data_IF_119187771915
#
_entry.id   IF_119187771915
#
_cell.length_a   1.000
_cell.length_b   1.000
_cell.length_c   1.000
_cell.angle_alpha   90.00
_cell.angle_beta   90.00
_cell.angle_gamma   90.00
#
_symmetry.space_group_name_H-M   'P 1'
#
loop_
_entity.id
_entity.type
_entity.pdbx_description
1 polymer ?
#
# COMPACT_ATOMS: atom_id res chain seq x y z
N UNK A 1 -24.40 12.75 -0.19
CA UNK A 1 -24.19 11.32 0.27
C UNK A 1 -23.72 10.61 -0.99
N UNK A 2 -22.90 10.26 -1.26
CA UNK A 2 -22.42 9.26 -2.67
C UNK A 2 -22.41 7.67 -2.51
N UNK A 3 -23.43 7.27 -3.17
CA UNK A 3 -23.16 5.85 -2.66
C UNK A 3 -21.83 5.33 -3.26
N UNK A 4 -20.98 5.28 -2.63
CA UNK A 4 -19.53 4.58 -2.90
C UNK A 4 -19.75 3.10 -3.47
N UNK A 5 -20.07 3.08 -4.43
CA UNK A 5 -20.01 1.87 -5.66
C UNK A 5 -19.36 0.90 -4.69
N UNK A 6 -19.51 -0.32 -4.10
CA UNK A 6 -18.34 -1.51 -3.74
C UNK A 6 -17.80 -1.94 -4.18
N UNK A 7 -18.00 -2.17 -5.64
CA UNK A 7 -16.43 -2.26 -7.16
C UNK A 7 -15.49 -1.17 -7.28
N UNK A 8 -15.83 0.39 -6.60
CA UNK A 8 -14.98 0.93 -6.37
C UNK A 8 -13.79 1.68 -5.82
N UNK A 9 -13.76 0.16 -4.71
CA UNK A 9 -12.99 0.41 -3.28
C UNK A 9 -11.54 -0.01 -3.81
N UNK A 10 -10.49 0.34 -3.65
CA UNK A 10 -8.97 0.06 -4.14
C UNK A 10 -8.78 -1.30 -3.20
N UNK A 11 -8.12 -1.96 -4.15
CA UNK A 11 -7.78 -3.56 -3.44
C UNK A 11 -6.82 -3.01 -2.81
N UNK A 12 -6.20 -3.64 -1.91
CA UNK A 12 -4.83 -3.06 -0.67
C UNK A 12 -3.86 -4.56 -1.20
N UNK A 13 -2.78 -4.49 -2.21
CA UNK A 13 -1.95 -5.35 -1.71
C UNK A 13 -0.49 -4.84 -1.05
N UNK A 14 -0.01 -5.84 -0.39
CA UNK A 14 1.47 -5.65 0.77
C UNK A 14 2.49 -6.53 -0.45
N UNK A 15 3.93 -5.73 -0.06
CA UNK A 15 4.35 -5.87 -1.38
C UNK A 15 5.72 -6.30 -0.63
N UNK A 16 7.03 -7.17 -0.36
CA UNK A 16 7.80 -6.98 0.36
C UNK A 16 9.53 -7.05 -1.24
N UNK A 17 9.30 -7.24 -2.31
CA UNK A 17 9.66 -7.00 -3.32
C UNK A 17 9.37 -6.55 -4.63
N UNK A 18 10.50 -6.21 -6.13
CA UNK A 18 10.05 -5.53 -6.92
C UNK A 18 9.12 -6.73 -7.84
N UNK A 19 8.94 -7.50 -7.70
CA UNK A 19 8.58 -9.13 -8.21
C UNK A 19 6.84 -8.80 -7.73
N UNK A 20 6.58 -8.60 -6.45
CA UNK A 20 5.59 -8.57 -6.21
C UNK A 20 4.55 -7.08 -6.43
N UNK A 21 5.53 -6.34 -6.50
CA UNK A 21 5.00 -4.96 -6.74
C UNK A 21 4.47 -4.93 -8.57
N UNK A 22 4.70 -5.89 -9.26
CA UNK A 22 5.19 -6.02 -10.65
C UNK A 22 3.47 -6.83 -11.48
N UNK A 23 3.78 -7.85 -10.56
CA UNK A 23 2.59 -8.97 -10.51
C UNK A 23 1.40 -8.07 -9.82
N UNK A 24 1.32 -7.54 -8.91
CA UNK A 24 0.30 -6.35 -8.56
C UNK A 24 -0.36 -5.43 -9.05
N UNK A 25 0.67 -4.78 -9.81
CA UNK A 25 0.57 -3.67 -11.24
C UNK A 25 -0.46 -4.43 -12.57
N UNK A 26 -0.01 -5.57 -12.73
CA UNK A 26 -0.33 -6.41 -14.02
C UNK A 26 -1.69 -6.67 -13.69
N UNK A 27 -2.16 -7.30 -12.66
CA UNK A 27 -3.45 -8.19 -12.46
C UNK A 27 -4.48 -6.84 -12.28
N UNK A 28 -3.81 -5.67 -11.66
CA UNK A 28 -5.02 -4.62 -11.01
C UNK A 28 -5.03 -4.01 -12.73
N UNK A 29 -4.31 -3.58 -13.64
CA UNK A 29 -4.48 -3.58 -15.18
C UNK A 29 -5.14 -4.59 -15.64
N UNK A 30 -4.96 -5.53 -15.62
CA UNK A 30 -6.18 -6.94 -16.28
C UNK A 30 -7.74 -6.70 -15.68
N UNK A 31 -7.47 -6.75 -14.53
CA UNK A 31 -8.87 -6.59 -13.76
C UNK A 31 -9.83 -4.92 -13.75
N UNK A 32 -8.78 -4.34 -14.67
CA UNK A 32 -9.37 -2.43 -14.45
C UNK A 32 -9.99 -2.17 -12.86
N UNK A 33 -9.27 -2.74 -11.92
CA UNK A 33 -9.44 -2.24 -10.32
C UNK A 33 -8.02 -0.96 -10.08
N UNK A 34 -9.06 -0.12 -9.14
CA UNK A 34 -7.61 0.53 -8.49
C UNK A 34 -7.07 -0.07 -7.37
N UNK A 35 -5.98 0.36 -7.35
CA UNK A 35 -4.91 -0.35 -6.66
C UNK A 35 -4.06 0.50 -5.53
N UNK A 36 -3.82 0.53 -4.20
CA UNK A 36 -3.13 0.31 -2.88
C UNK A 36 -1.84 -0.20 -2.57
N UNK A 37 -0.94 -0.29 -3.02
CA UNK A 37 0.30 -0.73 -2.67
C UNK A 37 0.68 -0.48 -1.32
N UNK A 38 1.27 -1.01 -0.23
CA UNK A 38 1.33 -0.98 0.96
C UNK A 38 2.72 -1.88 1.24
N UNK A 39 3.58 -1.26 1.73
CA UNK A 39 5.01 -1.84 2.34
C UNK A 39 4.40 -2.60 3.48
N UNK A 40 5.30 -3.93 3.41
CA UNK A 40 5.26 -4.74 4.91
C UNK A 40 5.35 -3.48 6.48
N UNK A 41 4.76 -4.20 7.09
CA UNK A 41 4.32 -3.68 8.69
C UNK A 41 5.67 -2.82 9.03
N UNK A 42 5.91 -1.54 9.38
CA UNK A 42 7.10 -1.38 9.77
C UNK A 42 8.41 -1.50 9.11
N UNK A 43 8.35 -1.23 7.41
CA UNK A 43 9.19 -1.16 6.70
C UNK A 43 10.38 -0.58 6.31
N UNK A 44 10.09 0.79 7.29
CA UNK A 44 11.07 1.59 6.94
C UNK A 44 12.16 1.17 8.43
N UNK A 45 12.02 0.79 8.77
CA UNK A 45 12.78 0.00 9.63
C UNK A 45 13.49 -1.11 9.39
N UNK A 46 13.02 -2.25 8.35
CA UNK A 46 14.13 -3.30 8.00
C UNK A 46 14.84 -3.01 6.73
N UNK A 47 14.08 -2.24 5.97
CA UNK A 47 14.42 -1.96 4.82
C UNK A 47 14.98 -0.49 4.19
N UNK A 48 13.81 0.39 4.98
CA UNK A 48 14.48 1.76 4.80
C UNK A 48 13.79 2.49 3.60
N UNK A 49 13.57 3.75 3.61
CA UNK A 49 13.16 4.87 2.54
C UNK A 49 13.77 4.44 1.53
N UNK A 50 14.98 4.69 1.38
CA UNK A 50 15.74 4.50 -0.22
C UNK A 50 15.45 3.36 -0.60
N UNK A 51 15.17 2.03 -0.34
CA UNK A 51 14.52 0.72 -1.00
C UNK A 51 13.50 1.10 -1.43
N UNK A 52 12.58 1.75 -1.10
CA UNK A 52 11.20 2.18 -0.97
C UNK A 52 11.33 3.00 -2.11
N UNK A 53 11.36 4.02 -2.24
CA UNK A 53 11.33 4.92 -3.25
C UNK A 53 12.23 4.27 -4.72
N UNK A 54 13.58 3.30 -4.41
CA UNK A 54 13.46 2.72 -5.63
C UNK A 54 12.59 1.39 -6.32
N UNK A 55 12.07 0.60 -5.19
CA UNK A 55 11.29 -0.11 -5.54
C UNK A 55 10.01 0.45 -6.33
N UNK A 56 9.55 1.89 -5.85
CA UNK A 56 8.28 2.67 -6.12
C UNK A 56 8.83 2.89 -8.18
N UNK A 57 10.36 3.55 -8.15
CA UNK A 57 10.33 3.62 -9.38
C UNK A 57 10.86 2.85 -10.39
N UNK A 58 11.46 1.82 -9.81
CA UNK A 58 11.23 0.71 -10.59
C UNK A 58 9.68 0.53 -11.28
N UNK A 59 8.91 0.29 -10.39
CA UNK A 59 7.99 -0.03 -10.88
C UNK A 59 7.27 0.70 -11.64
N UNK A 60 7.03 1.90 -11.69
CA UNK A 60 6.80 2.92 -12.60
C UNK A 60 7.34 3.00 -13.32
N UNK A 61 8.36 2.74 -13.95
CA UNK A 61 9.30 2.44 -15.26
C UNK A 61 8.96 1.28 -15.86
N UNK A 62 8.24 0.20 -15.50
CA UNK A 62 7.98 -0.89 -15.83
C UNK A 62 6.74 -1.10 -16.15
N UNK A 63 6.21 -0.41 -15.39
CA UNK A 63 4.25 -0.72 -15.87
C UNK A 63 3.55 1.03 -15.67
N UNK A 64 4.23 1.83 -16.52
CA UNK A 64 3.95 3.42 -16.43
C UNK A 64 2.35 3.65 -17.05
N UNK A 65 1.59 2.69 -17.80
CA UNK A 65 0.20 2.99 -17.79
C UNK A 65 -0.69 2.46 -16.59
N UNK A 66 0.05 2.17 -15.41
CA UNK A 66 -0.88 1.72 -14.54
C UNK A 66 -0.92 2.86 -13.14
N UNK A 67 -1.61 3.73 -12.80
CA UNK A 67 -1.18 4.36 -11.75
C UNK A 67 -1.57 3.35 -10.85
N UNK A 68 -1.31 3.42 -9.42
CA UNK A 68 -0.93 2.90 -8.02
C UNK A 68 -1.38 4.01 -6.81
N UNK A 69 -1.52 4.16 -5.55
CA UNK A 69 -1.34 5.05 -4.37
C UNK A 69 0.11 3.75 -4.22
N UNK A 70 1.00 4.56 -3.49
CA UNK A 70 2.38 3.65 -2.75
C UNK A 70 2.18 4.04 -1.73
N UNK A 71 1.95 3.37 -0.40
CA UNK A 71 2.02 3.67 0.80
C UNK A 71 3.14 2.99 1.66
N UNK A 72 4.72 3.82 2.55
CA UNK A 72 5.61 2.88 3.43
C UNK A 72 4.87 3.03 4.70
N UNK A 73 4.98 2.13 5.06
CA UNK A 73 4.52 1.89 6.88
C UNK A 73 5.58 2.31 7.25
N UNK A 74 5.76 3.44 8.17
CA UNK A 74 6.70 3.64 9.11
C UNK A 74 6.20 3.21 10.80
N UNK A 75 4.86 2.72 10.65
CA UNK A 75 4.58 1.70 12.20
C UNK A 75 4.65 2.71 13.21
N UNK A 76 5.27 2.69 14.30
CA UNK A 76 5.32 3.61 15.15
C UNK A 76 6.37 4.78 15.53
N UNK A 77 7.02 4.94 14.54
CA UNK A 77 8.34 5.50 14.00
C UNK A 77 8.30 7.36 13.67
N UNK A 78 7.85 8.02 14.30
CA UNK A 78 7.92 9.34 14.00
C UNK A 78 8.91 9.87 13.36
N UNK A 79 10.22 9.63 14.04
CA UNK A 79 11.39 9.58 13.39
C UNK A 79 12.03 9.30 12.10
N UNK A 80 11.15 8.35 11.81
CA UNK A 80 11.69 7.78 10.45
C UNK A 80 11.01 7.51 9.31
N UNK A 81 9.88 8.34 10.17
CA UNK A 81 8.52 8.41 9.06
C UNK A 81 9.04 10.21 8.39
N UNK A 82 9.60 10.93 9.64
CA UNK A 82 9.95 12.51 8.79
C UNK A 82 11.22 12.47 8.46
N UNK A 83 12.58 11.09 8.67
CA UNK A 83 13.59 10.77 7.32
C UNK A 83 12.34 10.40 6.36
N UNK A 84 11.79 9.55 6.25
CA UNK A 84 11.10 9.01 4.88
C UNK A 84 10.76 10.41 4.36
N UNK A 85 9.52 11.13 4.30
CA UNK A 85 9.42 12.39 4.26
C UNK A 85 10.75 13.29 3.71
N UNK A 86 11.83 13.31 4.16
CA UNK A 86 12.89 14.31 3.75
C UNK A 86 13.56 13.95 2.46
N UNK A 87 13.43 12.29 2.53
CA UNK A 87 13.95 11.42 1.17
C UNK A 87 12.75 10.95 0.42
N UNK A 88 12.16 12.75 0.28
CA UNK A 88 10.69 12.32 -0.97
C UNK A 88 10.12 11.10 -1.09
N UNK A 89 9.66 10.10 -0.04
CA UNK A 89 8.54 9.28 0.00
C UNK A 89 7.20 9.92 -0.22
N UNK A 90 6.39 10.30 -1.26
CA UNK A 90 4.99 10.89 -1.61
C UNK A 90 3.75 10.62 -0.21
N UNK A 91 3.45 8.72 0.26
CA UNK A 91 3.13 8.51 1.41
C UNK A 91 2.94 7.87 2.19
N UNK A 92 3.05 8.47 3.16
CA UNK A 92 3.50 6.99 4.94
C UNK A 92 2.30 6.71 5.17
N UNK A 93 2.34 5.68 6.01
CA UNK A 93 1.49 5.29 6.74
C UNK A 93 2.23 5.50 8.44
N UNK A 94 1.40 6.26 9.19
CA UNK A 94 2.21 6.25 10.61
C UNK A 94 1.00 6.45 11.73
N UNK A 95 1.26 5.15 12.60
CA UNK A 95 0.46 4.33 13.89
C UNK A 95 0.93 5.68 14.85
N UNK A 96 0.80 6.45 15.39
CA UNK A 96 0.85 7.59 16.27
C UNK A 96 0.19 8.18 16.25
N UNK A 97 -0.31 8.46 18.01
CA UNK A 97 -0.96 9.37 18.76
C UNK A 97 -0.85 10.46 18.52
N UNK A 98 -1.57 11.65 19.02
CA UNK A 98 -2.14 13.44 19.04
C UNK A 98 -1.16 13.41 20.02
N UNK A 99 -0.30 14.71 20.11
CA UNK A 99 -0.13 15.78 18.77
C UNK A 99 0.67 15.06 18.10
N UNK A 100 1.95 13.91 17.82
CA UNK A 100 2.54 13.69 17.16
C UNK A 100 2.22 13.44 15.54
N UNK A 101 0.65 12.77 15.52
CA UNK A 101 0.75 12.73 13.97
C UNK A 101 0.21 13.84 13.49
N UNK A 102 -0.23 14.65 14.36
CA UNK A 102 -0.14 15.82 13.58
C UNK A 102 0.40 16.57 12.90
N UNK A 103 1.50 16.98 14.12
CA UNK A 103 3.48 17.39 13.76
C UNK A 103 3.24 16.85 12.28
N UNK A 104 3.72 15.77 12.35
CA UNK A 104 3.84 14.92 11.10
C UNK A 104 3.28 15.01 9.79
N UNK A 105 1.90 14.92 9.81
CA UNK A 105 1.07 15.33 8.80
C UNK A 105 1.41 17.03 8.03
N UNK A 106 1.11 17.91 9.52
CA UNK A 106 2.12 19.04 8.45
C UNK A 106 3.28 19.57 8.01
N UNK A 107 3.68 18.35 8.59
CA UNK A 107 5.39 18.17 7.86
C UNK A 107 5.38 17.82 6.67
N UNK A 108 4.35 17.20 6.35
CA UNK A 108 4.53 15.89 5.18
C UNK A 108 3.61 16.87 3.99
N UNK A 109 2.97 17.49 4.54
CA UNK A 109 2.27 18.61 3.69
C UNK A 109 3.07 19.62 2.70
N UNK A 110 3.84 20.26 3.67
CA UNK A 110 4.98 20.87 2.97
C UNK A 110 6.42 20.29 2.61
N UNK A 111 5.91 18.97 2.38
CA UNK A 111 7.38 18.28 1.23
C UNK A 111 6.53 17.44 0.23
N UNK A 112 5.12 18.28 0.12
CA UNK A 112 4.05 17.73 -0.80
C UNK A 112 3.35 16.13 -0.55
N UNK A 113 3.87 15.52 0.54
CA UNK A 113 3.39 14.21 0.36
C UNK A 113 2.06 14.27 1.73
N UNK A 114 1.83 12.88 1.81
CA UNK A 114 0.40 12.37 2.52
C UNK A 114 0.94 11.53 3.75
N UNK A 115 0.44 11.70 5.54
CA UNK A 115 0.10 10.74 6.46
C UNK A 115 -0.97 9.92 6.50
N UNK A 116 -1.08 8.58 6.68
CA UNK A 116 -2.17 7.96 6.37
C UNK A 116 -2.14 7.33 7.92
N UNK A 117 -3.10 6.67 8.49
CA UNK A 117 -3.93 5.74 8.91
C UNK A 117 -4.43 4.38 7.97
N UNK A 118 -3.98 3.06 7.86
CA UNK A 118 -3.66 2.70 6.83
C UNK A 118 -4.12 1.30 7.83
N UNK A 119 -5.95 1.17 7.14
CA UNK A 119 -6.54 0.06 7.24
C UNK A 119 -6.26 -1.03 6.14
N UNK A 120 -5.43 -2.26 7.43
CA UNK A 120 -4.90 -3.63 6.19
C UNK A 120 -5.96 -4.49 6.29
N UNK A 121 -7.23 -4.48 6.64
CA UNK A 121 -8.41 -5.19 6.69
C UNK A 121 -8.43 -6.02 4.68
N UNK A 122 -8.61 -7.36 4.94
CA UNK A 122 -8.75 -7.63 3.35
C UNK A 122 -7.76 -7.44 2.64
N UNK A 123 -6.30 -6.71 2.89
CA UNK A 123 -5.20 -6.61 1.80
C UNK A 123 -4.54 -7.74 2.02
N UNK A 124 -4.18 -8.28 0.68
CA UNK A 124 -3.57 -9.22 0.18
C UNK A 124 -1.85 -9.54 0.81
N UNK A 125 -1.35 -9.94 1.32
CA UNK A 125 0.04 -10.07 1.93
C UNK A 125 0.62 -11.15 0.64
N UNK A 126 1.72 -10.78 0.11
CA UNK A 126 2.45 -11.65 -0.87
C UNK A 126 3.63 -11.81 0.10
N UNK A 127 4.01 -12.02 1.04
CA UNK A 127 4.40 -12.60 1.94
C UNK A 127 4.90 -14.20 1.57
N UNK A 128 5.68 -14.89 1.21
CA UNK A 128 6.19 -16.03 0.97
C UNK A 128 4.79 -16.99 -0.31
N UNK A 129 4.58 -15.92 -1.41
CA UNK A 129 3.99 -16.31 -2.24
C UNK A 129 4.66 -16.89 -3.48
N UNK A 130 4.09 -17.98 -3.73
CA UNK A 130 5.10 -18.74 -5.01
C UNK A 130 4.73 -18.65 -6.35
N UNK A 131 3.77 -18.13 -6.63
CA UNK A 131 3.16 -17.36 -7.78
C UNK A 131 2.67 -15.89 -7.45
N UNK A 132 3.24 -14.60 -7.07
CA UNK A 132 2.21 -13.57 -6.72
C UNK A 132 1.38 -13.18 -8.27
N UNK A 133 1.70 -13.42 -9.29
CA UNK A 133 0.76 -12.86 -10.68
C UNK A 133 -0.60 -13.41 -10.40
N UNK A 134 -0.53 -14.87 -9.63
CA UNK A 134 -1.65 -15.65 -9.51
C UNK A 134 -2.31 -15.47 -8.57
N UNK A 135 -1.52 -14.78 -7.40
CA UNK A 135 -2.44 -14.59 -6.09
C UNK A 135 -2.89 -13.34 -6.29
N UNK A 136 -2.62 -12.43 -7.48
CA UNK A 136 -3.25 -11.11 -7.43
C UNK A 136 -4.51 -11.38 -8.38
N UNK A 137 -4.12 -11.99 -9.16
CA UNK A 137 -5.19 -12.44 -10.20
C UNK A 137 -6.82 -13.03 -9.29
N UNK A 138 -6.33 -13.69 -8.60
CA UNK A 138 -7.37 -14.63 -7.63
C UNK A 138 -8.21 -13.44 -6.43
N UNK A 139 -7.26 -12.74 -6.02
CA UNK A 139 -7.63 -11.72 -4.96
C UNK A 139 -8.39 -10.47 -5.83
N UNK A 140 -8.47 -10.12 -7.12
CA UNK A 140 -8.53 -8.85 -7.76
C UNK A 140 -9.88 -9.39 -8.77
N UNK A 141 -10.09 -10.77 -8.87
CA UNK A 141 -11.58 -11.09 -9.19
C UNK A 141 -12.53 -11.89 -8.58
N UNK A 142 -12.60 -11.18 -6.94
CA UNK A 142 -12.88 -11.66 -5.82
C UNK A 142 -13.60 -10.04 -5.35
N UNK A 143 -15.22 -10.25 -5.54
CA UNK A 143 -15.49 -8.97 -5.34
C UNK A 143 -15.04 -8.40 -3.82
N UNK A 144 -14.83 -7.08 -3.41
CA UNK A 144 -14.72 -6.73 -2.11
C UNK A 144 -15.67 -7.48 -1.04
N UNK A 145 -17.09 -7.60 -1.47
CA UNK A 145 -17.76 -8.12 -0.77
C UNK A 145 -17.95 -9.72 -0.33
N UNK A 146 -16.70 -10.88 -0.86
CA UNK A 146 -16.47 -11.84 -1.20
C UNK A 146 -15.59 -12.24 0.01
N UNK A 147 -14.36 -11.29 0.26
CA UNK A 147 -13.62 -11.54 1.22
C UNK A 147 -13.39 -11.33 2.75
N UNK A 148 -14.99 -11.01 2.77
CA UNK A 148 -15.86 -10.96 4.14
C UNK A 148 -16.66 -11.98 4.72
N UNK A 149 -15.99 -12.76 4.68
CA UNK A 149 -16.84 -13.86 5.38
C UNK A 149 -15.88 -15.11 5.94
N UNK A 150 -15.37 -14.73 6.99
CA UNK A 150 -15.01 -15.92 8.24
C UNK A 150 -15.71 -16.13 8.82
N UNK A 151 -16.32 -17.30 8.75
CA UNK A 151 -17.22 -18.28 9.29
C UNK A 151 -18.73 -18.67 8.81
N UNK A 152 -18.41 -19.81 8.31
CA UNK A 152 -19.88 -21.10 8.78
C UNK A 152 -18.95 -22.50 8.35
N UNK A 153 -18.72 -22.80 9.38
CA UNK A 153 -18.70 -24.34 9.70
C UNK A 153 -18.92 -24.54 11.07
N UNK A 154 -20.39 -25.21 11.13
CA UNK A 154 -21.01 -25.70 12.11
C UNK A 154 -20.38 -26.74 12.68
#
# INVERSE_FOLDING_TARGET
MTEVNPQNTPARIVVHEIGHALAALSAARAHNRPLIILSSTGAVRSAGAGWWRELVAQSRESMPEQDAEWILDCGDEPGMALAALREGVGTIALNASEPIWSRVAQIAARCDASVLKVDRTGALDLVGSNNPQRDCNLYLSEGPDDVAKPGVLG
#
